data_IF_960019815303
#
_entry.id   IF_960019815303
#
_cell.length_a   1.000
_cell.length_b   1.000
_cell.length_c   1.000
_cell.angle_alpha   90.00
_cell.angle_beta   90.00
_cell.angle_gamma   90.00
#
_symmetry.space_group_name_H-M   'P 1'
#
loop_
_entity.id
_entity.type
_entity.pdbx_description
1 polymer ?
#
# COMPACT_ATOMS: atom_id res chain seq x y z
N UNK A 1 -23.67 -30.96 4.69
CA UNK A 1 -22.24 -30.98 4.41
C UNK A 1 -20.98 -29.86 5.15
N UNK A 2 -20.64 -30.86 6.29
CA UNK A 2 -19.67 -29.79 6.96
C UNK A 2 -18.54 -29.89 5.55
N UNK A 3 -17.87 -28.55 5.72
CA UNK A 3 -17.10 -28.55 4.72
C UNK A 3 -15.66 -28.58 5.22
N UNK A 4 -14.99 -30.21 5.55
CA UNK A 4 -13.71 -30.84 5.55
C UNK A 4 -12.78 -30.66 5.08
N UNK A 5 -12.45 -29.99 4.28
CA UNK A 5 -11.36 -28.93 3.65
C UNK A 5 -11.64 -27.55 4.36
N UNK A 6 -12.35 -27.42 5.21
CA UNK A 6 -11.75 -25.99 5.70
C UNK A 6 -11.04 -26.59 7.51
N UNK A 7 -11.67 -27.92 7.68
CA UNK A 7 -11.16 -28.53 8.90
C UNK A 7 -9.75 -28.88 9.03
N UNK A 8 -9.14 -29.68 7.59
CA UNK A 8 -8.02 -29.98 7.63
C UNK A 8 -7.29 -29.42 6.28
N UNK A 9 -7.27 -28.31 6.26
CA UNK A 9 -6.51 -28.04 5.39
C UNK A 9 -5.05 -28.34 4.95
N UNK A 10 -4.32 -28.64 5.72
CA UNK A 10 -3.02 -28.95 5.28
C UNK A 10 -2.68 -30.17 4.83
N UNK A 11 -3.27 -31.06 5.36
CA UNK A 11 -4.03 -32.31 4.61
C UNK A 11 -4.33 -32.89 3.25
N UNK A 12 -5.76 -31.23 3.45
CA UNK A 12 -6.48 -31.47 2.10
C UNK A 12 -5.11 -30.82 0.67
N UNK A 13 -4.67 -30.02 0.93
CA UNK A 13 -3.46 -29.74 0.03
C UNK A 13 -2.54 -30.57 -0.67
N UNK A 14 -1.90 -31.41 0.56
CA UNK A 14 -1.01 -32.64 0.16
C UNK A 14 -1.84 -33.53 -0.66
N UNK A 15 -3.04 -34.10 0.07
CA UNK A 15 -3.50 -35.18 -0.82
C UNK A 15 -4.74 -35.13 -1.29
N UNK A 16 -5.17 -33.74 -1.75
CA UNK A 16 -6.22 -33.44 -2.80
C UNK A 16 -7.48 -34.10 -1.50
N UNK A 17 -8.52 -35.09 -2.87
CA UNK A 17 -9.77 -35.31 -2.18
C UNK A 17 -9.84 -36.30 -1.19
N UNK A 18 -8.92 -37.19 -1.56
CA UNK A 18 -8.55 -38.26 -0.52
C UNK A 18 -8.60 -38.58 1.03
N UNK A 19 -8.31 -36.49 1.27
CA UNK A 19 -8.27 -36.36 2.41
C UNK A 19 -9.77 -36.67 3.34
N UNK A 20 -11.02 -36.62 2.78
CA UNK A 20 -12.30 -36.98 3.45
C UNK A 20 -12.29 -38.21 3.68
N UNK A 21 -11.40 -39.44 3.04
CA UNK A 21 -11.44 -41.06 3.47
C UNK A 21 -10.69 -41.15 4.58
N UNK A 22 -10.08 -40.16 5.12
CA UNK A 22 -9.34 -39.91 5.98
C UNK A 22 -10.12 -39.66 7.42
N UNK A 23 -9.85 -41.32 8.17
CA UNK A 23 -10.53 -40.98 9.85
C UNK A 23 -10.20 -39.43 10.59
N UNK A 24 -11.43 -39.02 11.16
CA UNK A 24 -11.06 -37.78 11.74
C UNK A 24 -9.63 -37.70 12.79
N UNK A 25 -9.54 -38.52 13.72
CA UNK A 25 -8.82 -38.63 14.47
C UNK A 25 -7.53 -38.50 14.16
N UNK A 26 -6.91 -39.40 13.12
CA UNK A 26 -5.88 -39.60 12.02
C UNK A 26 -5.70 -38.73 10.91
N UNK A 27 -6.86 -37.66 10.75
CA UNK A 27 -6.32 -36.23 9.62
C UNK A 27 -6.06 -35.10 10.91
N UNK A 28 -6.84 -35.39 11.49
CA UNK A 28 -6.23 -34.46 13.09
C UNK A 28 -4.59 -34.15 13.52
N UNK A 29 -4.28 -35.36 13.71
CA UNK A 29 -2.55 -35.91 14.13
C UNK A 29 -1.85 -35.70 13.11
N UNK A 30 -2.16 -35.70 11.48
CA UNK A 30 -1.42 -35.53 10.29
C UNK A 30 -1.72 -33.63 9.91
N UNK A 31 -2.75 -33.04 10.48
CA UNK A 31 -2.66 -31.59 10.71
C UNK A 31 -1.50 -31.06 11.53
N UNK A 32 -1.96 -31.42 12.69
CA UNK A 32 -0.93 -30.85 13.54
C UNK A 32 0.75 -31.16 13.35
N UNK A 33 1.06 -32.42 12.80
CA UNK A 33 2.44 -32.91 12.53
C UNK A 33 2.56 -31.90 10.86
N UNK A 34 1.87 -31.69 10.14
CA UNK A 34 2.03 -30.42 9.09
C UNK A 34 2.70 -29.40 9.37
N UNK A 35 1.65 -28.96 10.22
CA UNK A 35 1.71 -27.82 11.26
C UNK A 35 2.67 -27.19 12.03
N UNK A 36 2.98 -28.13 12.82
CA UNK A 36 4.45 -28.16 13.51
C UNK A 36 5.66 -28.27 12.86
N UNK A 37 5.48 -28.68 11.36
CA UNK A 37 7.13 -29.43 10.68
C UNK A 37 7.23 -27.64 9.65
N UNK A 38 5.95 -26.51 9.69
CA UNK A 38 5.82 -25.16 9.73
C UNK A 38 6.31 -25.48 7.62
N UNK A 39 5.46 -26.24 7.21
CA UNK A 39 5.22 -26.61 6.00
C UNK A 39 4.28 -25.49 5.23
N UNK A 40 5.05 -24.22 4.47
CA UNK A 40 4.24 -23.18 4.12
C UNK A 40 3.30 -23.73 3.22
N UNK A 41 2.11 -23.17 3.59
CA UNK A 41 1.13 -24.06 2.59
C UNK A 41 1.50 -22.74 1.53
N UNK A 42 1.93 -23.37 0.41
CA UNK A 42 2.11 -23.19 -0.89
C UNK A 42 0.93 -22.17 -1.54
N UNK A 43 0.85 -20.77 -1.18
CA UNK A 43 -0.03 -20.03 -1.75
C UNK A 43 -0.02 -20.13 -3.07
N UNK A 44 -1.17 -20.66 -4.09
CA UNK A 44 -1.42 -20.69 -5.24
C UNK A 44 -0.46 -19.68 -6.50
N UNK A 45 0.59 -20.28 -7.00
CA UNK A 45 1.32 -19.25 -7.88
C UNK A 45 1.32 -17.97 -8.34
N UNK A 46 -0.37 -17.54 -8.80
CA UNK A 46 -1.22 -16.20 -8.69
C UNK A 46 -0.54 -15.46 -7.23
N UNK A 47 -1.31 -16.04 -6.23
CA UNK A 47 -1.31 -14.99 -4.92
C UNK A 47 -0.02 -14.59 -4.55
N UNK A 48 1.03 -15.68 -4.50
CA UNK A 48 2.63 -15.38 -4.68
C UNK A 48 2.71 -14.52 -5.22
N UNK A 49 2.71 -14.33 -6.97
CA UNK A 49 3.33 -13.77 -7.47
C UNK A 49 2.01 -12.24 -7.51
N UNK A 50 1.04 -11.83 -7.12
CA UNK A 50 -0.12 -11.01 -6.87
C UNK A 50 0.48 -9.86 -5.53
N UNK A 51 1.13 -11.12 -4.20
CA UNK A 51 1.74 -10.27 -2.99
C UNK A 51 3.07 -9.87 -3.77
N UNK A 52 4.31 -10.55 -4.53
CA UNK A 52 5.36 -9.85 -4.22
C UNK A 52 5.38 -8.64 -5.69
N UNK A 53 4.43 -8.50 -6.29
CA UNK A 53 3.41 -7.10 -7.20
C UNK A 53 3.70 -6.28 -5.68
N UNK A 54 2.50 -6.50 -5.17
CA UNK A 54 2.06 -5.77 -4.06
C UNK A 54 2.93 -5.31 -3.02
N UNK A 55 3.99 -5.68 -2.65
CA UNK A 55 5.10 -5.54 -2.37
C UNK A 55 6.80 -4.69 -2.76
N UNK A 56 6.01 -3.86 -4.20
CA UNK A 56 6.91 -3.35 -4.83
C UNK A 56 8.10 -2.52 -3.83
N UNK A 57 9.52 -2.48 -4.75
CA UNK A 57 10.84 -2.18 -3.98
C UNK A 57 10.40 -0.43 -3.36
N UNK A 58 10.36 -0.26 -2.36
CA UNK A 58 10.66 1.42 -1.68
C UNK A 58 11.93 1.98 -2.68
N UNK A 59 11.95 3.18 -2.13
CA UNK A 59 12.88 4.23 -3.22
C UNK A 59 14.59 4.12 -2.41
N UNK A 60 14.61 2.89 -1.15
CA UNK A 60 15.74 2.18 -0.80
C UNK A 60 15.45 0.78 -1.29
N UNK A 61 15.02 0.40 -2.30
CA UNK A 61 15.26 -1.05 -2.69
C UNK A 61 14.82 -1.78 -1.74
N UNK A 62 14.33 -1.99 -0.59
CA UNK A 62 13.74 -2.54 0.37
C UNK A 62 12.20 -2.97 0.00
N UNK A 63 12.15 -4.36 0.28
CA UNK A 63 10.43 -4.32 -0.29
C UNK A 63 9.50 -3.44 0.83
N UNK A 64 8.34 -2.59 -0.02
CA UNK A 64 7.62 -1.71 0.41
C UNK A 64 7.12 -2.20 1.65
N UNK A 65 6.66 -1.80 2.94
CA UNK A 65 6.38 -2.26 3.58
C UNK A 65 4.93 -1.53 4.06
N UNK A 66 3.62 -2.20 3.64
CA UNK A 66 2.67 -1.56 3.58
C UNK A 66 1.84 -1.17 4.69
N UNK A 67 1.58 0.54 4.88
CA UNK A 67 1.24 1.05 5.92
C UNK A 67 -0.37 1.06 5.90
N UNK A 68 -0.89 0.93 6.99
CA UNK A 68 -1.95 0.81 7.13
C UNK A 68 -2.01 2.37 7.87
N UNK A 69 -3.05 3.16 7.01
CA UNK A 69 -3.03 4.61 7.86
C UNK A 69 -4.39 4.52 7.99
N UNK A 70 -4.61 5.33 9.47
CA UNK A 70 -6.26 5.42 10.09
C UNK A 70 -6.52 6.57 8.45
N UNK A 71 -7.82 6.78 8.88
CA UNK A 71 -9.26 6.99 7.73
C UNK A 71 -8.71 8.66 7.75
N UNK A 72 -8.57 9.14 8.99
CA UNK A 72 -8.12 10.73 8.89
C UNK A 72 -6.62 10.97 8.45
N UNK A 73 -5.82 9.94 8.53
CA UNK A 73 -4.35 10.16 8.15
C UNK A 73 -4.68 10.23 6.75
N UNK A 74 -5.12 9.23 5.80
CA UNK A 74 -5.40 8.85 4.54
C UNK A 74 -5.81 10.27 4.02
N UNK A 75 -6.91 11.05 4.42
CA UNK A 75 -7.54 11.69 4.14
C UNK A 75 -7.00 12.95 4.22
N UNK A 76 -6.38 13.26 5.24
CA UNK A 76 -5.32 14.09 5.17
C UNK A 76 -4.38 14.28 4.14
N UNK A 77 -3.18 12.78 4.45
CA UNK A 77 -2.35 12.51 3.14
C UNK A 77 -3.32 13.16 1.59
N UNK A 78 -4.32 12.38 0.92
CA UNK A 78 -4.85 12.74 0.29
C UNK A 78 -5.07 14.41 -0.42
N UNK A 79 -5.09 15.14 0.64
CA UNK A 79 -5.38 16.60 0.83
C UNK A 79 -4.34 17.17 0.41
N UNK A 80 -3.31 16.95 0.76
CA UNK A 80 -2.10 17.57 1.02
C UNK A 80 -1.11 17.04 -0.55
N UNK A 81 -1.56 15.80 -0.82
CA UNK A 81 -0.86 15.70 -2.60
C UNK A 81 -1.59 16.23 -3.29
N UNK A 82 -3.09 16.48 -3.18
CA UNK A 82 -3.50 17.51 -4.05
C UNK A 82 -3.33 18.96 -3.89
N UNK A 83 -3.33 19.27 -3.00
CA UNK A 83 -2.59 20.45 -2.82
C UNK A 83 -1.53 20.63 -3.40
N UNK A 84 -0.70 20.07 -3.18
CA UNK A 84 0.49 19.85 -3.64
C UNK A 84 0.26 20.05 -5.34
N UNK A 85 -0.10 19.43 -5.94
CA UNK A 85 -0.21 19.43 -7.50
C UNK A 85 -0.99 20.45 -7.79
N UNK A 86 -2.16 21.18 -7.45
CA UNK A 86 -2.40 22.80 -7.31
C UNK A 86 -1.64 23.61 -7.43
N UNK A 87 -1.04 23.08 -6.38
CA UNK A 87 0.76 24.37 -6.71
C UNK A 87 1.31 24.49 -7.45
N UNK A 88 1.63 22.87 -7.70
CA UNK A 88 2.87 22.73 -8.71
C UNK A 88 1.96 23.49 -10.41
N UNK A 89 1.06 23.16 -10.60
CA UNK A 89 -0.03 23.56 -11.78
C UNK A 89 -0.06 25.33 -11.74
N UNK A 90 -0.22 25.96 -10.23
CA UNK A 90 0.13 27.61 -10.85
C UNK A 90 1.00 27.84 -10.74
N UNK A 91 2.64 27.07 -10.40
CA UNK A 91 4.16 27.52 -10.63
C UNK A 91 3.89 26.94 -11.67
N UNK A 92 3.39 26.22 -12.95
CA UNK A 92 4.02 25.59 -13.88
C UNK A 92 3.37 26.87 -15.07
N UNK A 93 1.85 27.38 -15.00
CA UNK A 93 1.31 28.50 -15.33
C UNK A 93 1.81 29.78 -15.09
N UNK A 94 2.45 30.19 -14.25
CA UNK A 94 2.93 31.30 -13.67
C UNK A 94 4.36 31.30 -14.58
N UNK A 95 5.29 29.93 -14.74
CA UNK A 95 6.40 29.58 -16.08
C UNK A 95 6.01 30.24 -17.31
N UNK A 96 4.85 29.39 -17.89
CA UNK A 96 4.65 30.00 -19.16
C UNK A 96 4.35 31.45 -19.41
N UNK A 97 3.32 31.67 -18.22
CA UNK A 97 2.89 33.38 -18.47
C UNK A 97 4.31 34.50 -18.64
N UNK A 98 5.22 33.96 -18.17
CA UNK A 98 6.68 34.09 -17.76
C UNK A 98 7.00 34.82 -19.44
N UNK A 99 6.52 33.51 -20.07
CA UNK A 99 7.46 33.30 -21.40
C UNK A 99 6.49 34.29 -22.23
N UNK A 100 4.87 34.11 -22.48
CA UNK A 100 3.90 34.39 -23.37
C UNK A 100 3.02 35.53 -23.07
N UNK A 101 3.15 36.12 -22.00
CA UNK A 101 1.83 36.86 -21.50
C UNK A 101 2.87 38.47 -20.84
N UNK A 102 1.73 39.80 -21.03
CA UNK A 102 2.64 40.75 -20.37
C UNK A 102 3.09 40.89 -18.96
N UNK A 103 3.90 41.87 -18.30
CA UNK A 103 3.64 41.65 -17.12
C UNK A 103 2.90 41.89 -16.35
N UNK A 104 1.61 42.71 -16.81
CA UNK A 104 0.55 42.79 -15.58
C UNK A 104 -0.19 41.37 -15.55
N UNK A 105 -0.21 40.15 -15.90
CA UNK A 105 -0.68 39.02 -16.71
C UNK A 105 0.52 37.80 -15.69
N UNK A 106 1.47 38.36 -15.46
CA UNK A 106 2.50 37.79 -14.70
C UNK A 106 2.33 37.55 -13.14
N UNK A 107 2.55 36.05 -12.58
CA UNK A 107 2.26 36.23 -11.10
C UNK A 107 3.65 36.86 -10.48
N UNK A 108 3.37 37.81 -9.09
CA UNK A 108 4.34 38.38 -8.48
C UNK A 108 5.30 38.14 -8.00
N UNK A 109 6.70 37.81 -7.50
CA UNK A 109 7.65 37.70 -6.52
C UNK A 109 6.97 36.61 -5.03
N UNK A 110 6.13 37.97 -4.72
CA UNK A 110 5.66 37.41 -3.03
C UNK A 110 4.77 36.36 -3.46
N UNK A 111 3.90 36.20 -4.32
CA UNK A 111 2.91 34.99 -4.78
C UNK A 111 3.57 33.79 -5.17
N UNK A 112 4.94 33.76 -5.82
CA UNK A 112 5.64 32.67 -5.74
C UNK A 112 6.75 32.35 -4.55
N UNK A 113 6.45 33.28 -4.47
CA UNK A 113 7.43 32.74 -2.65
C UNK A 113 6.44 32.08 -1.60
N UNK A 114 5.22 32.89 -1.77
CA UNK A 114 4.17 31.78 -0.70
C UNK A 114 3.41 30.88 -1.27
N UNK A 115 3.80 30.43 -2.59
CA UNK A 115 3.45 28.98 -2.96
C UNK A 115 4.70 28.17 -2.89
N UNK A 116 5.74 28.36 -2.65
CA UNK A 116 6.97 27.25 -2.78
C UNK A 116 6.65 27.13 -0.86
N UNK A 117 6.16 28.32 -0.08
CA UNK A 117 5.84 28.36 1.26
C UNK A 117 4.69 27.18 1.73
N UNK A 118 3.75 27.41 0.77
CA UNK A 118 2.80 26.42 0.92
C UNK A 118 3.09 25.34 0.61
N UNK A 119 3.49 24.77 -0.92
CA UNK A 119 4.15 23.60 -1.07
C UNK A 119 5.05 23.11 0.49
N UNK A 120 6.11 23.25 0.74
CA UNK A 120 6.61 23.05 1.98
C UNK A 120 5.81 22.68 3.37
N UNK A 121 5.29 23.42 3.41
CA UNK A 121 3.84 22.62 4.47
C UNK A 121 3.08 21.79 3.89
N UNK A 122 2.06 21.84 2.52
CA UNK A 122 1.88 20.35 2.33
C UNK A 122 2.72 19.31 2.32
N UNK A 123 4.31 19.29 2.13
CA UNK A 123 5.05 18.17 2.19
C UNK A 123 5.42 17.94 3.79
N UNK A 124 5.55 18.86 4.21
CA UNK A 124 5.41 18.51 6.11
C UNK A 124 3.76 17.82 6.45
N UNK A 125 3.11 17.99 6.28
CA UNK A 125 1.36 17.30 6.86
C UNK A 125 1.59 16.08 6.24
N UNK A 126 2.12 15.88 4.77
CA UNK A 126 1.84 14.45 4.00
C UNK A 126 3.12 13.28 4.83
N UNK A 127 4.19 14.48 5.28
CA UNK A 127 5.29 12.88 5.96
C UNK A 127 4.31 13.01 7.73
N UNK A 128 4.09 13.99 8.31
CA UNK A 128 3.24 13.85 9.69
C UNK A 128 2.44 12.73 9.16
N UNK A 129 1.24 12.72 8.01
CA UNK A 129 0.22 11.77 7.99
C UNK A 129 0.91 10.20 8.11
N UNK A 130 2.32 10.05 7.22
CA UNK A 130 2.70 8.85 7.33
C UNK A 130 3.67 8.70 8.62
N UNK A 131 3.94 8.78 9.22
CA UNK A 131 4.52 9.33 10.40
C UNK A 131 3.75 8.74 11.64
N UNK A 132 2.60 8.93 11.88
CA UNK A 132 1.48 8.95 12.60
C UNK A 132 0.91 7.48 12.36
N UNK A 133 1.00 7.06 10.86
CA UNK A 133 0.38 5.83 11.18
C UNK A 133 1.62 4.16 11.39
N UNK A 134 2.89 4.71 12.25
CA UNK A 134 3.40 4.15 13.02
C UNK A 134 3.28 3.72 14.31
N UNK A 135 2.23 4.14 15.08
CA UNK A 135 1.48 4.01 16.77
C UNK A 135 0.52 3.26 16.60
#
# INVERSE_FOLDING_TARGET
MTNRTAIHPRLHALIGNIATDVPEDLAHEIECALQEQNLPMQSPAFFACLNAISCADGDDGQPCRSLTLGASNHASLRRSMSGLSAVLDLLQAADRARAEAGPEEQLGAFHTDGLIVAARQLVREAHHCLAEGHT
#
